data_IF_510959869585
#
_entry.id   IF_510959869585
#
_cell.length_a   1.000
_cell.length_b   1.000
_cell.length_c   1.000
_cell.angle_alpha   90.00
_cell.angle_beta   90.00
_cell.angle_gamma   90.00
#
_symmetry.space_group_name_H-M   'P 1'
#
loop_
_entity.id
_entity.type
_entity.pdbx_description
1 polymer ?
#
# COMPACT_ATOMS: atom_id res chain seq x y z
N UNK A 1 -9.02 -9.68 10.70
CA UNK A 1 -9.04 -8.02 10.97
C UNK A 1 -10.44 -7.42 11.10
N UNK A 2 -10.71 -6.42 11.75
CA UNK A 2 -11.95 -5.17 11.66
C UNK A 2 -12.02 -5.07 10.42
N UNK A 3 -13.49 -5.06 9.67
CA UNK A 3 -13.74 -4.44 8.35
C UNK A 3 -13.28 -2.67 8.32
N UNK A 4 -13.10 -2.34 8.85
CA UNK A 4 -12.58 -0.91 8.65
C UNK A 4 -11.26 -1.33 8.75
N UNK A 5 -10.25 -1.50 9.06
CA UNK A 5 -8.76 -1.49 9.57
C UNK A 5 -8.11 -0.51 8.11
N UNK A 6 -8.24 -1.63 7.06
CA UNK A 6 -7.32 -0.69 6.04
C UNK A 6 -8.28 0.57 5.93
N UNK A 7 -9.32 0.92 5.90
CA UNK A 7 -9.79 2.02 5.28
C UNK A 7 -8.65 3.42 5.83
N UNK A 8 -8.39 4.32 4.92
CA UNK A 8 -7.63 5.29 5.14
C UNK A 8 -6.90 5.64 4.41
N UNK A 9 -5.62 6.54 4.94
CA UNK A 9 -4.00 6.73 4.38
C UNK A 9 -3.13 5.85 5.40
N UNK A 10 -2.20 5.22 4.47
CA UNK A 10 -1.02 4.70 4.95
C UNK A 10 0.00 4.42 4.35
N UNK A 11 1.37 4.99 5.15
CA UNK A 11 2.28 5.33 4.38
C UNK A 11 2.81 3.72 4.16
N UNK A 12 3.23 3.56 2.55
CA UNK A 12 4.58 2.33 2.58
C UNK A 12 5.78 2.53 3.56
N UNK A 13 6.21 2.14 4.08
CA UNK A 13 7.24 2.46 4.51
C UNK A 13 8.10 1.25 4.60
N UNK A 14 8.46 0.13 4.26
CA UNK A 14 9.13 -0.76 3.89
C UNK A 14 8.91 -1.97 2.93
N UNK A 15 9.61 -1.57 2.39
CA UNK A 15 9.56 -2.70 1.27
C UNK A 15 10.54 -3.53 0.53
N UNK A 16 10.50 -4.83 -0.02
CA UNK A 16 11.21 -5.71 -1.06
C UNK A 16 11.26 -4.64 -2.85
N UNK A 17 9.81 -4.43 -2.89
CA UNK A 17 9.59 -4.04 -4.60
C UNK A 17 10.42 -2.53 -4.55
N UNK A 18 11.51 -3.27 -5.75
CA UNK A 18 12.73 -2.14 -6.14
C UNK A 18 12.00 -0.72 -6.46
N UNK A 19 10.52 -1.24 -7.75
CA UNK A 19 9.70 0.11 -7.72
C UNK A 19 9.31 1.23 -6.46
N UNK A 20 8.63 0.40 -5.64
CA UNK A 20 8.62 1.34 -4.29
C UNK A 20 9.85 2.22 -3.73
N UNK A 21 10.99 2.03 -4.19
CA UNK A 21 12.37 2.81 -3.66
C UNK A 21 12.84 3.77 -4.61
N UNK A 22 11.76 3.35 -5.83
CA UNK A 22 11.76 4.97 -6.93
C UNK A 22 11.12 5.94 -6.37
N UNK A 23 9.63 5.79 -5.75
CA UNK A 23 8.80 6.81 -4.58
C UNK A 23 9.49 7.04 -3.93
N UNK A 24 8.83 8.01 -3.26
CA UNK A 24 8.97 8.96 -2.62
C UNK A 24 7.46 9.12 -1.75
N UNK A 25 7.54 9.49 -0.09
CA UNK A 25 5.95 9.78 0.24
C UNK A 25 4.98 9.31 -0.25
N UNK A 26 5.09 7.70 -0.12
CA UNK A 26 4.70 6.79 -0.96
C UNK A 26 3.33 6.72 0.07
N UNK A 27 1.74 7.13 -0.22
CA UNK A 27 0.69 6.73 0.49
C UNK A 27 -0.11 6.11 -0.49
N UNK A 28 -0.95 4.84 0.53
CA UNK A 28 -1.76 4.02 -0.19
C UNK A 28 -2.81 4.38 0.35
N UNK A 29 -4.46 4.68 -0.09
CA UNK A 29 -5.54 5.05 0.06
C UNK A 29 -6.43 4.32 -0.10
N UNK A 30 -6.96 3.57 1.26
CA UNK A 30 -8.45 2.78 0.75
C UNK A 30 -9.65 3.60 0.94
N UNK A 31 -10.30 3.64 0.28
CA UNK A 31 -11.99 4.00 0.82
C UNK A 31 -12.89 2.78 0.07
N UNK A 32 -14.35 3.67 0.82
CA UNK A 32 -15.25 2.61 0.58
C UNK A 32 -15.23 2.93 -1.26
N UNK A 33 -15.82 2.45 -1.83
CA UNK A 33 -16.72 3.25 -3.38
C UNK A 33 -17.21 3.80 -2.85
N UNK A 34 -17.71 5.11 -3.53
CA UNK A 34 -18.92 5.72 -3.56
C UNK A 34 -19.18 6.23 -5.06
N UNK A 35 -20.30 6.61 -5.39
CA UNK A 35 -21.03 6.24 -6.82
C UNK A 35 -22.11 7.85 -6.01
N UNK A 36 -22.00 8.96 -6.39
CA UNK A 36 -22.66 9.93 -6.40
C UNK A 36 -23.51 10.14 -4.87
N UNK A 37 -21.96 10.44 -4.17
CA UNK A 37 -22.20 10.83 -2.22
C UNK A 37 -22.69 9.72 -1.49
N UNK A 38 -22.86 8.48 -2.57
CA UNK A 38 -23.47 7.21 -1.89
C UNK A 38 -22.21 6.16 -1.58
N UNK A 39 -21.92 6.36 -0.34
CA UNK A 39 -21.23 4.97 -0.39
C UNK A 39 -21.48 3.55 0.00
N UNK A 40 -20.98 2.84 -0.69
CA UNK A 40 -21.30 1.33 -0.73
C UNK A 40 -20.95 0.99 0.49
N UNK A 41 -21.78 -0.09 1.43
CA UNK A 41 -21.17 -0.73 2.39
C UNK A 41 -20.26 -1.36 2.89
N UNK A 42 -19.86 -1.80 4.30
CA UNK A 42 -18.27 -2.31 5.00
C UNK A 42 -18.05 -3.88 4.29
N UNK A 43 -19.74 -4.30 3.87
CA UNK A 43 -19.83 -5.54 3.61
C UNK A 43 -19.23 -5.53 2.18
N UNK A 44 -19.12 -4.16 1.56
CA UNK A 44 -18.95 -4.78 -0.44
C UNK A 44 -17.59 -5.37 -0.16
N UNK A 45 -17.63 -5.87 -1.32
CA UNK A 45 -16.50 -6.57 -1.63
C UNK A 45 -15.68 -6.03 -2.36
N UNK A 46 -15.88 -4.68 -2.22
CA UNK A 46 -15.08 -3.89 -3.16
C UNK A 46 -14.16 -2.87 -2.56
N UNK A 47 -12.90 -2.59 -2.59
CA UNK A 47 -12.04 -1.00 -2.27
C UNK A 47 -11.89 -0.40 -3.24
N UNK A 48 -12.23 0.55 -2.71
CA UNK A 48 -11.64 1.77 -3.86
C UNK A 48 -10.03 2.17 -3.43
N UNK A 49 -8.91 1.85 -4.22
CA UNK A 49 -7.82 2.06 -4.00
C UNK A 49 -6.99 3.24 -4.63
N UNK A 50 -6.32 4.37 -4.23
CA UNK A 50 -5.50 5.30 -4.54
C UNK A 50 -4.30 5.01 -3.89
N UNK A 51 -3.00 4.83 -5.07
CA UNK A 51 -2.00 5.04 -4.73
C UNK A 51 -0.72 6.54 -5.21
N UNK A 52 -0.46 7.23 -4.37
CA UNK A 52 -0.36 8.66 -4.60
C UNK A 52 1.12 8.45 -3.96
N UNK A 53 2.15 8.62 -4.93
CA UNK A 53 3.54 9.12 -4.66
C UNK A 53 4.27 10.41 -5.23
N UNK A 54 5.44 10.49 -5.22
CA UNK A 54 6.50 11.05 -5.82
C UNK A 54 7.47 10.90 -6.18
N UNK A 55 8.46 10.86 -7.30
CA UNK A 55 9.18 10.28 -7.63
C UNK A 55 10.79 10.99 -6.92
N UNK A 56 11.50 9.88 -7.01
CA UNK A 56 13.08 10.13 -6.01
C UNK A 56 13.97 11.41 -6.95
N UNK A 57 13.88 10.95 -8.18
CA UNK A 57 14.69 11.53 -8.63
C UNK A 57 13.98 12.38 -10.17
N UNK A 58 12.87 12.32 -9.98
CA UNK A 58 12.20 13.07 -11.56
C UNK A 58 12.71 14.51 -11.71
N UNK A 59 14.00 14.89 -12.73
CA UNK A 59 14.19 16.42 -12.96
C UNK A 59 13.77 16.65 -13.90
N UNK A 60 12.19 16.59 -14.35
CA UNK A 60 11.13 17.39 -15.12
C UNK A 60 10.40 17.77 -13.96
N UNK A 61 9.81 16.85 -13.21
CA UNK A 61 8.34 17.78 -12.25
C UNK A 61 9.00 17.65 -10.65
N UNK A 62 10.02 17.93 -10.12
CA UNK A 62 10.85 17.12 -8.77
C UNK A 62 9.42 16.96 -7.86
N UNK A 63 8.63 18.00 -8.26
CA UNK A 63 7.50 17.80 -6.50
C UNK A 63 5.64 17.34 -6.97
N UNK A 64 5.88 16.74 -8.85
CA UNK A 64 4.95 16.57 -8.89
C UNK A 64 4.11 14.93 -8.15
N UNK A 65 3.06 15.33 -7.80
CA UNK A 65 2.34 14.37 -7.54
C UNK A 65 1.31 13.37 -8.27
N UNK A 66 2.26 12.07 -8.30
CA UNK A 66 1.54 10.75 -9.39
C UNK A 66 0.34 10.31 -8.37
N UNK A 67 -0.34 9.71 -9.15
CA UNK A 67 -1.57 8.81 -8.90
C UNK A 67 -2.34 7.19 -9.46
N UNK A 68 -2.45 6.47 -8.76
CA UNK A 68 -3.08 5.31 -9.58
C UNK A 68 -3.87 5.22 -8.88
N UNK A 69 -5.00 4.29 -9.32
CA UNK A 69 -6.33 4.26 -9.46
C UNK A 69 -6.49 2.57 -9.68
N UNK A 70 -7.21 2.15 -8.69
CA UNK A 70 -7.55 0.63 -8.51
C UNK A 70 -8.63 0.26 -7.57
N UNK A 71 -9.30 -0.75 -8.20
CA UNK A 71 -10.60 -1.48 -7.37
C UNK A 71 -9.92 -2.68 -6.76
N UNK A 72 -10.31 -2.86 -5.31
CA UNK A 72 -9.89 -3.79 -5.19
C UNK A 72 -11.19 -4.86 -4.98
N UNK A 73 -10.55 -6.38 -5.05
CA UNK A 73 -11.77 -7.31 -5.02
C UNK A 73 -11.58 -8.45 -3.82
N UNK A 74 -12.33 -8.43 -2.68
CA UNK A 74 -12.07 -9.45 -1.62
C UNK A 74 -12.09 -11.11 -2.52
N UNK A 75 -11.26 -11.58 -2.50
CA UNK A 75 -11.15 -12.68 -2.94
C UNK A 75 -11.47 -13.96 -1.79
N UNK A 76 -10.92 -13.56 -0.18
CA UNK A 76 -10.71 -14.05 0.63
C UNK A 76 -10.93 -13.40 1.85
N UNK A 77 -10.81 -13.81 3.52
CA UNK A 77 -10.75 -12.78 4.61
C UNK A 77 -9.32 -11.96 4.70
N UNK A 78 -9.14 -10.59 4.24
CA UNK A 78 -8.21 -9.83 4.12
C UNK A 78 -6.80 -9.97 3.31
N UNK A 79 -7.76 -10.84 2.19
CA UNK A 79 -7.12 -11.06 0.60
C UNK A 79 -7.93 -10.06 -0.83
N UNK A 80 -6.97 -9.48 -1.29
CA UNK A 80 -7.98 -8.45 -2.43
C UNK A 80 -7.26 -8.61 -3.50
N UNK A 81 -8.26 -9.18 -4.32
CA UNK A 81 -7.47 -8.97 -6.05
C UNK A 81 -7.17 -7.29 -6.31
N UNK A 82 -6.59 -6.09 -6.53
CA UNK A 82 -6.46 -5.64 -7.29
C UNK A 82 -6.40 -4.66 -8.61
N UNK A 83 -7.29 -4.14 -9.33
CA UNK A 83 -7.17 -3.92 -10.58
C UNK A 83 -7.24 -2.74 -11.11
N UNK A 84 -5.98 -1.77 -11.58
CA UNK A 84 -6.20 -0.94 -11.82
C UNK A 84 -7.20 -0.35 -13.03
N UNK A 85 -7.57 0.76 -12.87
CA UNK A 85 -8.29 1.25 -14.07
C UNK A 85 -7.69 1.59 -15.34
N UNK A 86 -8.53 1.57 -16.20
CA UNK A 86 -7.51 2.31 -17.94
C UNK A 86 -6.14 1.56 -18.46
N UNK A 87 -5.52 2.29 -18.89
CA UNK A 87 -4.01 1.99 -18.95
C UNK A 87 -3.19 1.38 -18.07
N UNK A 88 -3.52 1.36 -16.86
CA UNK A 88 -2.69 0.58 -16.00
C UNK A 88 -3.75 -1.09 -15.58
N UNK A 89 -4.32 -1.11 -15.82
CA UNK A 89 -5.23 -2.48 -15.79
C UNK A 89 -4.61 -3.66 -15.86
N UNK A 90 -3.58 -4.12 -16.79
CA UNK A 90 -2.78 -4.89 -16.84
C UNK A 90 -1.37 -5.04 -15.48
N UNK A 91 -1.53 -3.89 -15.02
CA UNK A 91 -0.66 -3.79 -13.50
C UNK A 91 -1.55 -4.18 -12.38
N UNK A 92 -2.42 -5.35 -12.57
CA UNK A 92 -3.01 -6.29 -11.27
C UNK A 92 -1.77 -7.19 -10.68
N UNK A 93 -2.15 -7.54 -9.50
CA UNK A 93 -2.00 -8.28 -8.83
C UNK A 93 -3.13 -8.45 -7.66
N UNK A 94 -2.29 -9.44 -7.10
CA UNK A 94 -3.17 -9.87 -5.23
C UNK A 94 -2.36 -9.57 -3.88
N UNK A 95 -3.34 -8.67 -3.12
CA UNK A 95 -2.57 -8.52 -2.07
C UNK A 95 -2.78 -9.48 -0.60
N UNK A 96 -2.63 -9.93 0.43
CA UNK A 96 -2.97 -10.64 1.46
C UNK A 96 -2.42 -9.81 2.87
N UNK A 97 -3.37 -9.64 3.63
CA UNK A 97 -2.23 -8.94 5.32
C UNK A 97 -2.32 -9.87 6.48
N UNK A 98 -1.28 -10.06 5.90
CA UNK A 98 -0.12 -10.85 6.95
C UNK A 98 -0.25 -10.97 8.55
N UNK A 99 -0.22 -9.25 8.58
CA UNK A 99 -0.62 -9.17 9.92
C UNK A 99 -0.79 -7.50 10.16
N UNK A 100 -1.13 -7.37 11.26
CA UNK A 100 -1.85 -5.90 11.62
C UNK A 100 -1.89 -5.90 13.43
N UNK A 101 -1.86 -4.57 13.69
CA UNK A 101 -2.06 -3.68 14.66
C UNK A 101 -1.41 -2.83 15.32
N UNK A 102 -1.28 -2.01 16.76
CA UNK A 102 -0.90 -1.38 17.28
C UNK A 102 0.71 -1.19 17.25
N UNK A 103 1.57 -0.02 17.18
CA UNK A 103 2.85 -0.86 17.49
C UNK A 103 3.23 -0.35 19.06
N UNK A 104 3.99 -0.44 19.77
CA UNK A 104 4.40 0.30 21.11
C UNK A 104 4.30 1.93 21.19
N UNK A 105 4.03 2.47 20.37
CA UNK A 105 3.81 3.96 20.29
C UNK A 105 2.27 4.20 20.31
N UNK A 106 1.43 3.15 19.70
CA UNK A 106 0.49 3.66 19.20
C UNK A 106 0.07 3.82 17.63
N UNK A 107 1.00 3.99 16.96
CA UNK A 107 0.61 4.09 15.19
C UNK A 107 0.18 2.48 14.95
N UNK A 108 -0.73 2.98 14.01
CA UNK A 108 -1.38 1.06 13.77
C UNK A 108 -0.30 0.49 12.25
N UNK A 109 -0.14 -0.41 12.17
CA UNK A 109 0.61 -1.07 11.25
C UNK A 109 -0.66 -2.41 10.07
N UNK A 110 -0.09 -2.23 9.12
CA UNK A 110 -0.13 -3.68 8.42
C UNK A 110 1.01 -4.27 7.99
N UNK A 111 1.03 -5.62 7.77
CA UNK A 111 1.78 -6.15 6.85
C UNK A 111 1.21 -7.00 5.59
N UNK A 112 1.45 -6.78 4.52
CA UNK A 112 0.57 -7.28 3.25
C UNK A 112 2.07 -7.91 2.47
N UNK A 113 1.23 -8.97 1.54
CA UNK A 113 2.20 -9.72 0.97
C UNK A 113 1.71 -9.71 -0.75
N UNK A 114 2.22 -9.25 -1.53
CA UNK A 114 1.94 -8.83 -2.73
C UNK A 114 2.17 -9.55 -3.88
N UNK A 115 1.04 -10.51 -4.70
CA UNK A 115 1.86 -11.18 -5.84
C UNK A 115 2.54 -9.96 -6.63
N UNK A 116 3.31 -10.31 -7.98
CA UNK A 116 3.89 -9.52 -8.83
C UNK A 116 3.12 -9.05 -9.63
N UNK A 117 3.05 -7.97 -9.92
CA UNK A 117 2.41 -7.44 -11.01
C UNK A 117 2.89 -7.68 -12.28
N UNK A 118 2.31 -6.98 -13.55
CA UNK A 118 2.60 -7.44 -15.03
C UNK A 118 3.91 -7.07 -15.16
N UNK A 119 4.53 -5.66 -14.78
CA UNK A 119 5.85 -5.21 -15.04
C UNK A 119 6.79 -6.05 -14.08
N UNK A 120 6.27 -6.85 -13.23
CA UNK A 120 7.32 -7.26 -11.96
C UNK A 120 7.30 -8.75 -12.25
N UNK A 121 8.72 -9.23 -11.20
CA UNK A 121 9.55 -10.94 -11.71
C UNK A 121 9.33 -11.57 -9.82
N UNK A 122 8.95 -10.48 -9.35
CA UNK A 122 9.00 -10.82 -7.38
C UNK A 122 7.93 -10.40 -7.05
N UNK A 123 7.48 -11.39 -5.98
CA UNK A 123 6.75 -10.80 -5.13
C UNK A 123 7.36 -10.01 -4.08
N UNK A 124 6.22 -9.20 -3.54
CA UNK A 124 6.33 -8.39 -2.62
C UNK A 124 5.97 -8.46 -0.78
N UNK A 125 6.71 -8.25 -0.01
CA UNK A 125 6.28 -8.06 1.46
C UNK A 125 6.54 -6.69 1.48
N UNK A 126 5.72 -6.41 1.91
CA UNK A 126 5.76 -4.60 2.61
C UNK A 126 5.05 -4.02 3.86
N UNK A 127 5.37 -3.49 4.55
CA UNK A 127 5.35 -3.12 5.96
C UNK A 127 4.52 -1.53 5.50
N UNK A 128 2.95 -1.46 5.64
CA UNK A 128 2.82 0.29 5.96
C UNK A 128 2.07 0.76 7.57
N UNK A 129 2.51 2.07 7.43
CA UNK A 129 2.36 2.21 8.91
C UNK A 129 1.67 3.85 8.53
N UNK A 130 0.62 3.63 10.13
CA UNK A 130 0.27 5.51 10.05
C UNK A 130 0.82 6.49 10.64
N UNK A 131 2.07 5.92 10.53
CA UNK A 131 3.06 6.61 10.87
C UNK A 131 3.84 7.00 9.65
N UNK A 132 4.64 8.08 8.73
CA UNK A 132 5.30 8.00 7.66
C UNK A 132 6.87 7.40 8.09
N UNK A 133 7.30 7.75 9.67
CA UNK A 133 8.48 7.37 10.32
C UNK A 133 8.55 5.63 10.06
N UNK A 134 7.15 4.87 9.78
CA UNK A 134 6.98 3.35 9.90
C UNK A 134 6.85 2.87 11.32
N UNK A 135 6.42 1.66 11.62
CA UNK A 135 6.29 1.21 13.23
C UNK A 135 7.69 1.20 13.86
N UNK A 136 7.39 1.39 15.29
CA UNK A 136 8.58 1.05 16.21
C UNK A 136 9.55 -0.32 15.84
N UNK A 137 10.79 0.24 16.57
CA UNK A 137 11.86 -0.97 15.65
C UNK A 137 11.34 -2.38 16.51
N UNK A 138 10.73 -2.23 17.98
CA UNK A 138 10.55 -3.32 18.73
C UNK A 138 9.20 -4.11 17.60
N UNK A 139 8.07 -3.50 17.05
CA UNK A 139 7.38 -3.59 16.30
C UNK A 139 8.17 -4.26 15.21
N UNK A 140 8.90 -3.99 14.22
CA UNK A 140 9.62 -4.33 13.29
C UNK A 140 10.20 -5.63 13.51
N UNK A 141 10.62 -5.75 14.87
CA UNK A 141 11.66 -7.27 15.20
C UNK A 141 10.50 -8.33 15.48
N UNK A 142 9.21 -7.84 16.52
CA UNK A 142 8.43 -8.88 16.17
C UNK A 142 8.07 -9.14 14.88
N UNK A 143 7.65 -8.36 13.97
CA UNK A 143 7.14 -8.82 12.91
C UNK A 143 8.19 -9.46 11.73
N UNK A 144 9.39 -9.65 12.17
CA UNK A 144 10.62 -10.73 11.91
C UNK A 144 10.71 -11.29 12.34
N UNK A 145 10.77 -11.57 13.51
CA UNK A 145 10.34 -12.83 14.31
C UNK A 145 9.59 -13.75 13.89
N UNK A 146 8.21 -12.80 13.80
CA UNK A 146 7.00 -13.48 13.46
C UNK A 146 7.01 -14.68 12.01
N UNK A 147 7.30 -13.34 11.27
CA UNK A 147 7.68 -14.72 9.56
C UNK A 147 8.30 -15.33 9.60
N UNK A 148 9.68 -15.75 10.38
CA UNK A 148 10.79 -16.17 10.75
C UNK A 148 10.37 -17.64 11.00
N UNK A 149 9.00 -17.32 12.04
CA UNK A 149 8.45 -18.49 12.88
C UNK A 149 7.26 -19.44 11.97
N UNK A 150 6.71 -18.61 11.09
CA UNK A 150 5.93 -19.23 10.02
C UNK A 150 6.38 -20.40 9.22
N UNK A 151 8.21 -20.40 9.49
CA UNK A 151 8.84 -21.28 8.38
C UNK A 151 8.80 -21.17 7.01
N UNK A 152 7.69 -20.05 6.46
CA UNK A 152 7.76 -20.20 4.89
C UNK A 152 8.79 -19.62 4.53
N UNK A 153 9.76 -20.26 3.74
CA UNK A 153 10.78 -19.97 2.56
C UNK A 153 10.89 -19.03 1.90
N UNK A 154 9.74 -18.67 1.08
CA UNK A 154 9.28 -17.76 0.62
C UNK A 154 9.51 -16.01 1.25
N UNK A 155 8.62 -15.84 1.99
CA UNK A 155 8.32 -14.95 3.04
C UNK A 155 9.35 -14.49 3.79
N UNK A 156 10.22 -15.88 4.49
CA UNK A 156 11.64 -15.23 5.08
C UNK A 156 12.71 -14.63 3.69
N UNK A 157 12.89 -15.61 2.39
CA UNK A 157 13.72 -14.65 1.22
C UNK A 157 13.23 -13.48 1.10
N UNK A 158 11.92 -13.29 0.70
CA UNK A 158 11.74 -12.10 0.71
C UNK A 158 12.06 -10.68 1.89
N UNK A 159 11.64 -11.49 2.95
CA UNK A 159 12.46 -10.29 4.34
C UNK A 159 13.30 -9.73 4.26
N UNK A 160 14.61 -10.79 3.54
CA UNK A 160 16.15 -10.55 3.70
C UNK A 160 16.35 -8.75 3.07
N UNK A 161 15.87 -8.38 1.97
CA UNK A 161 15.20 -7.40 1.23
C UNK A 161 14.25 -6.33 1.38
N UNK A 162 13.53 -6.33 2.52
CA UNK A 162 12.68 -5.62 3.10
C UNK A 162 13.39 -4.62 3.87
N UNK A 163 13.48 -3.40 2.95
CA UNK A 163 14.11 -2.43 3.01
C UNK A 163 13.26 -1.13 3.25
N UNK A 164 13.88 0.25 4.08
CA UNK A 164 12.67 1.34 4.47
C UNK A 164 12.94 2.05 3.18
N UNK A 165 11.29 2.44 2.51
CA UNK A 165 11.21 3.23 1.86
C UNK A 165 11.47 4.99 1.66
N UNK A 166 11.70 5.51 0.58
CA UNK A 166 12.01 6.92 0.78
C UNK A 166 10.89 7.26 1.33
N UNK A 167 11.18 8.39 2.83
CA UNK A 167 10.23 9.32 3.32
C UNK A 167 10.61 10.47 3.81
N UNK A 168 10.19 11.81 3.02
CA UNK A 168 11.19 13.09 3.01
C UNK A 168 10.04 14.33 3.76
N UNK A 169 9.35 14.04 3.78
CA UNK A 169 8.01 15.03 4.57
C UNK A 169 7.89 15.82 3.58
N UNK A 170 8.31 15.80 2.24
CA UNK A 170 7.97 16.57 0.99
C UNK A 170 6.53 17.05 1.01
N UNK A 171 5.23 15.81 1.62
CA UNK A 171 4.41 16.27 1.83
C UNK A 171 3.45 15.96 2.78
N UNK A 172 3.99 16.79 3.87
CA UNK A 172 3.58 16.25 5.30
C UNK A 172 2.16 17.67 5.56
N UNK A 173 2.45 18.56 4.97
CA UNK A 173 1.19 19.35 5.01
C UNK A 173 0.39 19.60 4.07
N UNK A 174 0.52 18.63 2.86
CA UNK A 174 -0.29 18.34 1.52
C UNK A 174 -1.57 17.77 2.23
N UNK A 175 -2.71 18.30 1.83
CA UNK A 175 -4.20 17.70 1.85
C UNK A 175 -3.98 15.93 1.16
N UNK A 176 -4.76 15.11 1.94
CA UNK A 176 -4.83 13.87 1.94
C UNK A 176 -4.69 13.47 0.84
N UNK A 177 -4.65 12.40 -0.34
CA UNK A 177 -4.75 12.12 -1.62
C UNK A 177 -6.13 11.85 -1.80
N UNK A 178 -6.92 12.68 -2.47
CA UNK A 178 -8.25 12.04 -3.00
C UNK A 178 -8.30 12.15 -4.62
N UNK A 179 -9.18 11.61 -5.00
CA UNK A 179 -8.93 11.31 -6.85
C UNK A 179 -10.74 10.98 -7.30
N UNK A 180 -10.51 12.08 -7.94
CA UNK A 180 -11.94 12.66 -9.00
C UNK A 180 -11.76 11.69 -9.91
N UNK A 181 -13.05 12.02 -10.69
CA UNK A 181 -13.31 11.47 -11.77
C UNK A 181 -12.48 11.03 -13.23
N UNK A 182 -11.92 12.16 -13.48
CA UNK A 182 -10.47 11.89 -14.16
C UNK A 182 -9.14 11.26 -13.83
N UNK A 183 -8.70 11.23 -12.29
CA UNK A 183 -8.04 10.77 -11.99
C UNK A 183 -8.42 8.66 -11.94
N UNK A 184 -9.64 8.81 -11.32
CA UNK A 184 -10.08 7.03 -11.89
C UNK A 184 -10.19 6.41 -13.14
N UNK A 185 -10.05 6.94 -13.60
CA UNK A 185 -9.88 6.42 -15.61
C UNK A 185 -8.69 6.06 -15.52
N UNK A 186 -7.42 6.38 -14.81
CA UNK A 186 -6.01 6.12 -15.19
C UNK A 186 -5.79 6.48 -16.33
N UNK A 187 -6.44 7.67 -17.40
CA UNK A 187 -6.33 8.02 -18.12
C UNK A 187 -5.42 9.24 -18.43
N UNK A 188 -4.30 9.32 -19.37
CA UNK A 188 -3.07 10.69 -19.80
C UNK A 188 -4.31 11.73 -20.18
#
# INVERSE_FOLDING_TARGET
MPPSWLLGNWFITYSNQELYHVFRNFIWTLTRPCADDVCYSLDATHLSDLASFQLVNDTQRPNATYFGYSLDTAIAESAYHSVPTGSLASQNNTYEVLSWGYDSLGAAFVVVYETPAMSETVASLDIFSRDPAGPSNDTLDAIEAGIQRLGNKNLIDLLTNVTKTPQDGGRDNDPWPSCNATCRTNGA
#
